data_IF_353469165837
#
_entry.id   IF_353469165837
#
_cell.length_a   1.000
_cell.length_b   1.000
_cell.length_c   1.000
_cell.angle_alpha   90.00
_cell.angle_beta   90.00
_cell.angle_gamma   90.00
#
_symmetry.space_group_name_H-M   'P 1'
#
loop_
_entity.id
_entity.type
_entity.pdbx_description
1 polymer ?
#
# COMPACT_ATOMS: atom_id res chain seq x y z
N UNK A 1 37.43 8.64 3.56
CA UNK A 1 36.34 9.31 4.42
C UNK A 1 35.74 10.93 4.64
N UNK A 2 36.85 11.56 4.13
CA UNK A 2 36.41 13.27 4.58
C UNK A 2 34.58 13.12 3.35
N UNK A 3 34.68 12.82 2.47
CA UNK A 3 33.42 12.51 1.72
C UNK A 3 32.49 12.47 2.83
N UNK A 4 32.03 12.06 3.46
CA UNK A 4 30.90 12.05 4.83
C UNK A 4 30.96 13.49 5.84
N UNK A 5 31.97 14.31 5.30
CA UNK A 5 31.73 15.51 5.74
C UNK A 5 30.74 16.91 4.83
N UNK A 6 30.55 15.72 3.55
CA UNK A 6 29.68 16.69 2.69
C UNK A 6 27.97 16.44 3.24
N UNK A 7 27.15 17.54 3.10
CA UNK A 7 25.50 17.20 3.46
C UNK A 7 24.62 15.73 2.80
N UNK A 8 25.16 15.85 1.49
CA UNK A 8 24.60 14.80 0.73
C UNK A 8 24.68 13.43 1.17
N UNK A 9 26.38 13.22 1.27
CA UNK A 9 26.69 11.76 1.87
C UNK A 9 26.47 11.68 3.21
N UNK A 10 26.05 12.43 3.66
CA UNK A 10 25.82 12.25 4.99
C UNK A 10 24.17 12.13 5.47
N UNK A 11 23.51 12.44 4.41
CA UNK A 11 22.10 12.10 4.87
C UNK A 11 21.78 10.71 3.80
N UNK A 12 22.64 10.59 2.74
CA UNK A 12 22.59 8.81 2.47
C UNK A 12 23.27 7.92 3.33
N UNK A 13 23.97 8.11 4.50
CA UNK A 13 24.70 7.30 5.01
C UNK A 13 23.39 7.16 6.29
N UNK A 14 22.80 8.43 6.71
CA UNK A 14 22.05 8.12 7.90
C UNK A 14 20.45 7.36 7.26
N UNK A 15 20.28 8.06 5.94
CA UNK A 15 19.05 7.29 5.48
C UNK A 15 19.43 5.21 5.65
N UNK A 16 20.62 5.11 5.36
CA UNK A 16 20.78 3.79 4.95
C UNK A 16 21.01 3.13 6.90
N UNK A 17 21.42 4.16 7.59
CA UNK A 17 21.54 3.63 9.10
C UNK A 17 20.14 3.17 9.36
N UNK A 18 19.06 4.21 9.43
CA UNK A 18 17.56 4.51 9.38
C UNK A 18 16.93 2.83 8.89
N UNK A 19 17.20 2.52 7.73
CA UNK A 19 16.99 1.42 7.00
C UNK A 19 17.12 0.42 7.83
N UNK A 20 18.79 -0.16 8.24
CA UNK A 20 18.94 -0.98 8.97
C UNK A 20 18.82 -1.12 10.13
N UNK A 21 18.00 -0.20 10.83
CA UNK A 21 17.29 -0.40 12.28
C UNK A 21 15.82 -0.74 11.73
N UNK A 22 14.88 -0.54 10.76
CA UNK A 22 13.86 -0.89 10.65
C UNK A 22 14.19 -1.93 9.78
N UNK A 23 15.05 -2.69 9.34
CA UNK A 23 15.32 -4.06 8.72
C UNK A 23 15.09 -4.98 9.97
N UNK A 24 15.85 -4.87 10.94
CA UNK A 24 15.82 -5.32 12.36
C UNK A 24 14.55 -5.28 13.54
N UNK A 25 13.60 -4.05 13.13
CA UNK A 25 12.57 -4.16 13.94
C UNK A 25 11.48 -4.82 13.65
N UNK A 26 11.29 -4.82 12.08
CA UNK A 26 10.64 -5.60 11.37
C UNK A 26 10.51 -6.51 11.07
N UNK A 27 9.93 -7.74 11.83
CA UNK A 27 10.41 -9.13 11.58
C UNK A 27 9.76 -9.94 10.07
N UNK A 28 9.13 -9.01 9.31
CA UNK A 28 8.62 -9.04 7.92
C UNK A 28 9.74 -9.18 6.96
N UNK A 29 10.43 -7.99 7.28
CA UNK A 29 11.73 -8.05 6.19
C UNK A 29 12.79 -9.73 6.62
N UNK A 30 12.47 -9.97 7.06
CA UNK A 30 13.44 -11.34 7.27
C UNK A 30 13.34 -12.37 7.56
N UNK A 31 11.96 -12.95 8.00
CA UNK A 31 11.91 -14.08 8.63
C UNK A 31 11.43 -15.21 8.19
N UNK A 32 10.61 -14.49 6.75
CA UNK A 32 9.83 -15.60 5.77
C UNK A 32 10.23 -15.42 4.51
N UNK A 33 12.03 -14.98 4.66
CA UNK A 33 12.48 -14.91 2.77
C UNK A 33 12.15 -15.88 2.21
N UNK A 34 12.48 -17.02 2.80
CA UNK A 34 12.44 -18.53 2.06
C UNK A 34 11.51 -19.10 2.04
N UNK A 35 10.32 -18.65 2.32
CA UNK A 35 8.95 -19.30 2.49
C UNK A 35 7.96 -18.59 1.25
N UNK A 36 7.01 -18.77 0.32
CA UNK A 36 6.37 -18.29 -0.99
C UNK A 36 5.24 -17.46 -0.12
N UNK A 37 4.42 -17.74 1.22
CA UNK A 37 4.09 -16.68 1.63
C UNK A 37 4.51 -15.35 2.68
N UNK A 38 6.08 -15.51 2.61
CA UNK A 38 6.55 -14.19 2.73
C UNK A 38 6.92 -13.24 1.75
N UNK A 39 5.93 -13.27 1.02
CA UNK A 39 5.96 -12.14 -0.18
C UNK A 39 5.12 -12.23 -1.09
N UNK A 40 4.34 -11.46 -1.29
CA UNK A 40 2.65 -11.01 -2.64
C UNK A 40 3.44 -10.10 -3.57
N UNK A 41 2.81 -10.01 -4.61
CA UNK A 41 3.01 -9.15 -5.68
C UNK A 41 1.66 -8.23 -5.12
N UNK A 42 1.59 -7.35 -5.42
CA UNK A 42 0.22 -6.30 -5.17
C UNK A 42 -0.14 -5.82 -6.98
N UNK A 43 0.78 -5.31 -7.61
CA UNK A 43 0.99 -4.71 -8.86
C UNK A 43 2.61 -4.60 -9.41
N UNK A 44 2.21 -6.08 -10.52
CA UNK A 44 3.78 -6.02 -10.99
C UNK A 44 3.66 -5.48 -12.61
N UNK A 45 2.44 -4.86 -13.26
CA UNK A 45 2.34 -5.10 -14.66
C UNK A 45 2.19 -3.82 -14.69
N UNK A 46 2.25 -2.59 -14.03
CA UNK A 46 1.97 -1.45 -14.24
C UNK A 46 3.89 -0.74 -14.54
N UNK A 47 4.26 -1.64 -15.77
CA UNK A 47 5.34 -1.13 -16.89
C UNK A 47 5.14 0.23 -17.40
N UNK A 48 3.88 0.16 -17.55
CA UNK A 48 3.43 1.84 -18.36
C UNK A 48 4.02 3.06 -17.39
N UNK A 49 3.88 2.81 -16.27
CA UNK A 49 4.31 4.05 -15.00
C UNK A 49 5.67 3.66 -14.63
N UNK A 50 6.21 2.41 -14.43
CA UNK A 50 7.36 1.64 -14.16
C UNK A 50 7.23 1.66 -12.50
N UNK A 51 5.93 1.61 -11.90
CA UNK A 51 5.77 1.40 -10.57
C UNK A 51 5.45 0.07 -10.05
N UNK A 52 5.83 -0.41 -9.08
CA UNK A 52 6.04 -1.90 -8.08
C UNK A 52 5.17 -1.68 -7.02
N UNK A 53 4.32 -2.91 -6.52
CA UNK A 53 4.05 -2.95 -5.44
C UNK A 53 4.11 -4.03 -4.97
N UNK A 54 4.30 -4.73 -3.78
CA UNK A 54 4.51 -5.72 -3.02
C UNK A 54 4.41 -6.00 -1.78
N UNK A 55 3.95 -6.96 -0.97
CA UNK A 55 4.10 -6.88 0.59
C UNK A 55 5.09 -7.85 0.49
N UNK A 56 5.51 -8.12 1.63
CA UNK A 56 6.31 -8.56 2.71
C UNK A 56 5.77 -9.28 4.13
N UNK A 57 5.33 -10.81 4.13
CA UNK A 57 5.04 -10.43 5.31
C UNK A 57 5.79 -11.74 6.61
N UNK A 58 5.43 -11.29 7.59
CA UNK A 58 6.19 -12.54 8.64
C UNK A 58 6.17 -13.98 8.56
N UNK A 59 6.64 -14.33 9.30
CA UNK A 59 5.94 -16.37 9.21
C UNK A 59 4.71 -16.24 10.32
N UNK A 60 3.51 -16.55 9.56
CA UNK A 60 2.24 -16.66 10.59
C UNK A 60 1.83 -15.45 10.73
N UNK A 61 2.06 -14.89 9.65
CA UNK A 61 1.19 -13.35 9.60
C UNK A 61 -0.36 -13.19 9.37
N UNK A 62 -1.47 -14.71 8.82
CA UNK A 62 -2.48 -14.87 9.31
C UNK A 62 -2.79 -15.44 10.44
N UNK A 63 -2.05 -15.72 11.42
CA UNK A 63 -2.59 -15.77 13.00
C UNK A 63 -3.70 -16.79 12.96
N UNK A 64 -3.22 -18.17 12.32
CA UNK A 64 -4.11 -19.34 13.42
C UNK A 64 -3.59 -19.20 14.09
N UNK A 65 -4.39 -18.68 15.55
CA UNK A 65 -3.66 -18.98 16.77
C UNK A 65 -4.34 -20.55 17.00
N UNK A 66 -2.83 -21.17 17.45
CA UNK A 66 -3.14 -22.74 18.10
C UNK A 66 -4.13 -22.39 18.88
N UNK A 67 -5.14 -22.86 18.82
CA UNK A 67 -5.86 -23.34 20.17
C UNK A 67 -5.09 -24.36 20.70
N UNK A 68 -4.38 -23.71 21.82
CA UNK A 68 -3.45 -24.98 22.92
C UNK A 68 -4.17 -25.91 23.23
N UNK A 69 -3.66 -27.41 22.46
CA UNK A 69 -4.04 -28.42 22.79
C UNK A 69 -3.65 -28.62 24.37
N UNK A 70 -4.76 -28.90 25.19
CA UNK A 70 -4.29 -29.41 26.00
C UNK A 70 -3.29 -30.84 26.22
N UNK A 71 -1.96 -30.25 26.17
CA UNK A 71 -1.27 -31.52 26.25
C UNK A 71 -0.87 -31.52 27.81
N UNK A 72 -0.72 -32.88 28.07
CA UNK A 72 -0.95 -33.34 29.64
C UNK A 72 0.93 -32.59 30.47
N UNK A 73 0.32 -32.03 31.44
CA UNK A 73 1.09 -31.24 32.72
C UNK A 73 2.56 -32.41 32.69
N UNK A 74 3.90 -31.77 32.76
CA UNK A 74 4.95 -32.44 33.88
C UNK A 74 5.80 -31.46 33.78
N UNK A 75 6.48 -30.84 34.62
CA UNK A 75 6.86 -29.96 35.63
C UNK A 75 8.40 -29.31 34.84
N UNK A 76 7.96 -28.10 35.76
CA UNK A 76 9.19 -26.67 35.45
C UNK A 76 9.66 -26.15 34.26
N UNK A 77 8.66 -25.18 34.06
CA UNK A 77 9.59 -24.38 32.97
C UNK A 77 8.13 -22.75 33.17
N UNK A 78 8.90 -22.05 33.28
CA UNK A 78 8.49 -20.61 33.55
C UNK A 78 7.32 -20.19 32.84
N UNK A 79 5.64 -19.97 32.85
CA UNK A 79 4.65 -19.37 32.16
C UNK A 79 4.72 -17.93 31.84
N UNK A 80 5.27 -17.64 30.79
CA UNK A 80 5.31 -16.27 30.52
C UNK A 80 3.70 -16.34 29.69
N UNK A 81 2.76 -15.68 30.18
CA UNK A 81 1.34 -15.45 29.88
C UNK A 81 1.43 -14.18 28.39
N UNK A 82 2.58 -14.82 27.37
CA UNK A 82 2.74 -14.03 26.14
C UNK A 82 1.51 -13.96 25.41
N UNK A 83 0.60 -13.02 25.21
CA UNK A 83 -0.23 -12.42 24.58
C UNK A 83 0.68 -12.71 23.17
N UNK A 84 -0.15 -13.18 22.31
CA UNK A 84 0.45 -13.37 21.02
C UNK A 84 0.21 -12.16 20.48
N UNK A 85 1.10 -11.31 19.94
CA UNK A 85 1.00 -9.87 19.20
C UNK A 85 0.79 -10.12 17.92
N UNK A 86 -0.41 -9.87 17.82
CA UNK A 86 -0.17 -9.73 15.75
C UNK A 86 0.92 -9.54 15.14
N UNK A 87 1.28 -9.94 14.37
CA UNK A 87 2.51 -9.61 13.38
C UNK A 87 2.06 -8.78 12.70
N UNK A 88 2.84 -7.65 12.26
CA UNK A 88 2.66 -6.84 10.96
C UNK A 88 3.54 -6.99 9.89
N UNK A 89 2.58 -6.97 8.62
CA UNK A 89 2.83 -7.45 7.50
C UNK A 89 3.32 -5.83 6.70
N UNK A 90 4.35 -5.81 5.86
CA UNK A 90 5.22 -4.73 5.13
C UNK A 90 4.46 -4.23 3.81
N UNK A 91 3.65 -3.23 3.05
CA UNK A 91 3.35 -2.67 1.89
C UNK A 91 4.67 -2.34 1.18
N UNK A 92 5.34 -1.88 0.28
CA UNK A 92 6.33 -1.56 -0.54
C UNK A 92 5.67 -1.05 -1.50
N UNK A 93 5.40 0.06 -1.96
CA UNK A 93 5.05 0.88 -3.08
C UNK A 93 6.31 1.83 -3.96
N UNK A 94 6.88 1.53 -4.93
CA UNK A 94 8.45 1.74 -5.20
C UNK A 94 8.09 2.73 -6.85
N UNK A 95 8.24 3.80 -6.83
CA UNK A 95 8.09 4.58 -7.96
C UNK A 95 9.44 4.90 -8.36
N UNK A 96 9.59 3.99 -9.76
CA UNK A 96 11.06 4.23 -10.56
C UNK A 96 11.20 5.41 -11.92
N UNK A 97 10.50 6.22 -11.72
CA UNK A 97 10.29 7.29 -12.32
C UNK A 97 10.08 8.47 -11.88
N UNK A 98 10.55 9.63 -12.54
CA UNK A 98 10.72 10.94 -11.79
C UNK A 98 9.57 11.52 -12.23
N UNK A 99 8.74 10.76 -12.32
CA UNK A 99 7.08 11.31 -12.35
C UNK A 99 6.49 11.35 -11.06
N UNK A 100 5.80 12.83 -10.39
CA UNK A 100 4.92 12.41 -9.39
C UNK A 100 3.67 12.25 -9.44
N UNK A 101 2.80 11.45 -8.84
CA UNK A 101 1.79 11.06 -8.87
C UNK A 101 0.60 11.25 -7.75
N UNK A 102 0.27 12.31 -7.50
CA UNK A 102 -0.78 12.84 -6.75
C UNK A 102 -1.68 12.18 -5.92
N UNK A 103 -2.22 11.26 -6.64
CA UNK A 103 -3.72 10.14 -6.93
C UNK A 103 -2.85 8.94 -7.16
N UNK A 104 -2.18 8.26 -6.21
CA UNK A 104 -1.70 6.72 -6.71
C UNK A 104 -2.75 6.13 -5.59
N UNK A 105 -3.38 5.37 -6.18
CA UNK A 105 -3.96 3.97 -5.50
C UNK A 105 -3.13 2.85 -5.57
N UNK A 106 -2.91 1.92 -4.11
CA UNK A 106 -2.23 0.74 -4.46
C UNK A 106 -3.30 -0.37 -3.21
N UNK A 107 -3.55 -1.40 -3.97
CA UNK A 107 -4.15 -2.52 -3.11
C UNK A 107 -4.06 -3.15 -1.81
N UNK A 108 -4.63 -3.29 -1.14
CA UNK A 108 -3.90 -3.91 0.34
C UNK A 108 -4.90 -5.01 0.54
N UNK A 109 -4.59 -6.25 1.46
CA UNK A 109 -5.35 -7.36 1.78
C UNK A 109 -6.77 -6.38 3.08
N UNK A 110 -7.24 -7.18 3.71
CA UNK A 110 -7.99 -6.47 4.81
C UNK A 110 -7.53 -6.20 5.57
N UNK A 111 -7.52 -4.93 5.65
CA UNK A 111 -6.65 -4.11 7.09
C UNK A 111 -7.29 -2.88 7.60
N UNK A 112 -7.69 -2.46 9.08
CA UNK A 112 -8.10 -1.14 9.03
C UNK A 112 -7.39 0.32 8.93
N UNK A 113 -6.17 0.10 8.73
CA UNK A 113 -5.48 1.40 9.03
C UNK A 113 -4.01 1.06 8.54
N UNK A 114 -3.13 1.55 7.73
CA UNK A 114 -1.65 1.33 7.11
C UNK A 114 -1.01 2.60 8.02
N UNK A 115 0.24 1.85 8.36
CA UNK A 115 1.03 3.05 9.24
C UNK A 115 2.19 3.49 8.38
N UNK A 116 2.65 4.55 7.57
CA UNK A 116 3.69 4.87 6.83
C UNK A 116 5.49 4.97 7.70
N UNK A 117 5.90 4.03 7.22
CA UNK A 117 7.36 3.94 8.16
C UNK A 117 8.46 4.99 7.77
N UNK A 118 8.23 4.55 6.00
CA UNK A 118 9.48 5.21 5.49
C UNK A 118 9.50 5.65 4.15
N UNK A 119 9.82 6.97 3.43
CA UNK A 119 9.90 7.71 2.50
C UNK A 119 10.82 7.83 2.08
N UNK A 120 10.98 8.52 0.63
CA UNK A 120 12.05 8.94 0.21
C UNK A 120 13.34 9.82 1.09
N UNK A 121 12.27 10.44 1.87
CA UNK A 121 12.71 11.59 3.11
C UNK A 121 13.71 10.56 3.95
N UNK A 122 13.22 9.38 3.93
CA UNK A 122 13.67 8.37 4.79
C UNK A 122 12.56 8.21 5.97
N UNK A 123 12.96 7.96 7.09
CA UNK A 123 12.36 7.69 8.24
C UNK A 123 11.00 8.41 8.83
N UNK A 124 9.87 8.04 8.37
CA UNK A 124 9.00 9.03 9.39
C UNK A 124 8.97 8.95 10.53
N UNK A 125 9.09 10.58 10.98
CA UNK A 125 9.08 10.94 12.81
C UNK A 125 8.01 10.57 13.59
N UNK A 126 7.35 11.31 12.46
CA UNK A 126 6.11 10.93 13.01
C UNK A 126 4.68 9.79 12.74
N UNK A 127 4.50 8.98 13.46
CA UNK A 127 2.99 8.22 13.38
C UNK A 127 1.92 8.41 12.50
N UNK A 128 2.13 8.55 11.11
CA UNK A 128 0.97 8.74 10.11
C UNK A 128 0.46 7.41 9.44
N UNK A 129 -0.78 7.84 10.62
CA UNK A 129 -1.55 6.63 9.87
C UNK A 129 -2.84 7.20 8.57
N UNK A 130 -3.09 5.75 7.53
CA UNK A 130 -3.99 6.22 6.53
C UNK A 130 -4.90 5.40 6.49
N UNK A 131 -6.19 5.68 6.40
CA UNK A 131 -7.18 4.64 6.38
C UNK A 131 -7.37 4.19 5.02
N UNK A 132 -7.55 2.56 5.28
CA UNK A 132 -7.80 2.18 4.31
C UNK A 132 -9.15 1.88 3.26
N UNK A 133 -9.66 2.27 2.28
CA UNK A 133 -10.83 3.08 1.76
C UNK A 133 -11.62 0.91 1.09
N UNK A 134 -12.60 0.39 0.93
CA UNK A 134 -13.10 -0.42 0.21
C UNK A 134 -13.32 0.09 -1.22
N UNK A 135 -12.78 -0.71 -1.85
CA UNK A 135 -12.67 -0.46 -3.27
C UNK A 135 -11.83 -1.30 -4.04
N UNK A 136 -12.11 -1.83 -5.37
CA UNK A 136 -11.58 -2.75 -5.97
C UNK A 136 -10.19 -2.21 -6.55
N UNK A 137 -9.09 -2.81 -6.15
CA UNK A 137 -7.69 -1.67 -7.15
C UNK A 137 -7.06 -3.44 -6.65
N UNK A 138 -6.15 -3.35 -8.14
CA UNK A 138 -5.24 -4.72 -8.35
C UNK A 138 -5.45 -5.98 -7.75
N UNK A 139 -6.75 -6.38 -8.06
CA UNK A 139 -7.20 -7.03 -7.45
C UNK A 139 -7.80 -7.68 -5.76
N UNK A 140 -7.80 -6.65 -5.39
CA UNK A 140 -8.01 -6.29 -4.09
C UNK A 140 -9.04 -5.97 -3.48
N UNK A 141 -10.26 -6.00 -2.97
CA UNK A 141 -11.49 -5.31 -2.04
C UNK A 141 -11.16 -3.70 -1.78
N UNK A 142 -9.76 -3.81 -1.35
CA UNK A 142 -9.75 -2.37 -0.07
C UNK A 142 -8.39 -1.73 -0.76
N UNK A 143 -7.66 -0.46 -0.81
CA UNK A 143 -7.20 0.36 -1.07
C UNK A 143 -6.56 1.82 -0.74
N UNK A 144 -5.22 2.01 -0.58
CA UNK A 144 -5.33 3.34 0.07
C UNK A 144 -4.99 4.23 -0.80
N UNK A 145 -5.23 5.66 -0.77
CA UNK A 145 -4.49 7.01 -1.93
C UNK A 145 -3.32 7.21 -0.79
N UNK A 146 -2.14 7.59 -1.73
CA UNK A 146 -1.19 7.90 -1.24
C UNK A 146 -0.35 8.65 -2.46
N UNK A 147 -0.27 9.97 -2.12
CA UNK A 147 1.06 10.61 -3.04
C UNK A 147 2.22 10.37 -3.51
N UNK A 148 2.35 9.45 -4.26
CA UNK A 148 3.75 8.89 -4.39
C UNK A 148 4.65 9.87 -5.57
N UNK A 149 6.37 10.44 -4.65
CA UNK A 149 6.54 11.18 -5.37
C UNK A 149 7.63 10.37 -6.52
N UNK A 150 8.43 11.56 -7.39
CA UNK A 150 9.27 10.61 -8.74
C UNK A 150 10.52 10.26 -7.96
N UNK A 151 10.57 9.01 -8.33
CA UNK A 151 11.91 8.15 -7.75
C UNK A 151 11.04 7.94 -6.17
N UNK A 152 10.23 7.95 -5.79
CA UNK A 152 9.75 7.89 -4.34
C UNK A 152 9.79 6.51 -3.73
N UNK A 153 10.05 5.94 -2.35
CA UNK A 153 9.60 5.27 -2.34
C UNK A 153 8.06 5.50 -0.86
N UNK A 154 7.48 4.21 -0.93
CA UNK A 154 6.39 4.54 0.34
C UNK A 154 6.22 3.15 1.07
N UNK A 155 6.80 3.00 1.97
CA UNK A 155 6.98 2.13 2.97
C UNK A 155 5.80 1.92 4.42
N UNK A 156 4.55 0.77 4.24
CA UNK A 156 3.78 1.18 4.85
C UNK A 156 3.73 -0.36 6.24
N UNK A 157 3.38 -0.34 7.54
CA UNK A 157 3.11 -1.79 8.26
C UNK A 157 1.55 -1.56 8.24
N UNK A 158 1.01 -2.76 7.87
CA UNK A 158 -0.27 -3.28 8.39
C UNK A 158 -0.60 -4.33 9.26
N UNK A 159 -1.57 -4.41 9.84
CA UNK A 159 -2.01 -6.00 9.92
C UNK A 159 -3.29 -6.45 9.93
N UNK A 160 -3.02 -7.48 8.72
CA UNK A 160 -4.10 -8.29 8.45
C UNK A 160 -5.09 -8.97 9.11
N UNK A 161 -6.73 -8.38 8.70
CA UNK A 161 -7.88 -9.18 9.69
C UNK A 161 -8.51 -10.10 9.07
N UNK A 162 -8.90 -11.14 9.39
CA UNK A 162 -9.76 -12.37 8.76
C UNK A 162 -10.84 -12.07 8.47
N UNK A 163 -11.83 -11.25 9.35
CA UNK A 163 -13.07 -10.53 9.32
C UNK A 163 -13.56 -9.09 8.98
N UNK A 164 -14.36 -8.78 7.88
CA UNK A 164 -14.55 -7.62 7.72
C UNK A 164 -15.57 -6.47 8.94
N UNK A 165 -13.76 -6.23 10.34
CA UNK A 165 -14.34 -5.26 10.79
C UNK A 165 -14.82 -3.40 10.72
N UNK A 166 -14.22 -3.55 9.44
CA UNK A 166 -14.31 -2.56 8.86
C UNK A 166 -15.10 -1.62 7.78
N UNK A 167 -16.39 -2.40 8.22
CA UNK A 167 -17.66 -1.73 7.23
C UNK A 167 -18.44 -0.05 7.66
N UNK A 168 -17.41 0.52 8.01
CA UNK A 168 -17.78 1.82 8.42
C UNK A 168 -16.99 2.88 7.85
N UNK A 169 -16.87 2.68 6.73
CA UNK A 169 -15.98 3.98 6.09
C UNK A 169 -17.10 3.34 4.62
N UNK A 170 -17.78 4.98 4.34
CA UNK A 170 -18.58 5.05 2.97
C UNK A 170 -18.39 4.39 1.94
N UNK A 171 -19.09 4.02 1.40
CA UNK A 171 -18.69 3.03 -0.06
C UNK A 171 -18.11 3.80 -0.94
N UNK A 172 -16.93 3.69 -1.77
CA UNK A 172 -17.06 4.31 -3.20
C UNK A 172 -17.54 3.96 -4.08
N UNK A 173 -18.22 4.88 -4.59
CA UNK A 173 -19.58 4.75 -5.54
C UNK A 173 -19.04 3.35 -6.55
N UNK A 174 -20.04 2.46 -6.82
CA UNK A 174 -19.80 1.59 -7.79
C UNK A 174 -19.25 1.76 -9.15
N UNK A 175 -18.33 1.25 -9.63
CA UNK A 175 -17.78 1.14 -10.90
C UNK A 175 -18.83 0.83 -12.09
N UNK A 176 -20.35 1.02 -11.57
CA UNK A 176 -21.46 0.72 -12.40
C UNK A 176 -22.15 2.20 -12.96
N UNK A 177 -21.63 3.17 -12.56
CA UNK A 177 -21.65 4.35 -13.13
C UNK A 177 -20.76 5.23 -13.76
N UNK A 178 -19.49 4.72 -14.37
CA UNK A 178 -18.61 5.75 -15.06
C UNK A 178 -19.13 5.34 -16.69
N UNK A 179 -19.75 3.95 -16.89
CA UNK A 179 -19.72 3.62 -18.48
C UNK A 179 -21.14 4.70 -18.89
N UNK A 180 -21.67 5.63 -18.61
CA UNK A 180 -23.04 6.29 -18.68
C UNK A 180 -22.66 7.71 -18.92
N UNK A 181 -21.10 8.13 -18.55
CA UNK A 181 -20.97 9.60 -18.84
C UNK A 181 -20.29 10.01 -19.94
N UNK A 182 -19.79 8.80 -20.67
CA UNK A 182 -19.33 8.89 -22.12
C UNK A 182 -19.78 9.03 -23.32
N UNK A 183 -21.99 8.55 -22.86
CA UNK A 183 -22.62 8.50 -23.89
C UNK A 183 -23.17 9.78 -24.19
N UNK A 184 -23.46 10.32 -23.11
CA UNK A 184 -24.02 11.59 -23.23
C UNK A 184 -22.81 12.94 -23.81
N UNK A 185 -21.88 12.60 -23.68
CA UNK A 185 -21.11 13.82 -24.20
C UNK A 185 -20.73 13.75 -25.63
N UNK A 186 -21.42 12.13 -26.38
CA UNK A 186 -21.24 12.65 -28.03
C UNK A 186 -22.20 12.97 -28.59
N UNK A 187 -23.63 13.34 -27.93
CA UNK A 187 -25.13 13.53 -28.29
C UNK A 187 -24.95 15.13 -28.18
N UNK A 188 -24.48 15.69 -27.42
CA UNK A 188 -24.68 17.46 -27.13
C UNK A 188 -23.33 17.63 -28.23
N UNK A 189 -22.24 16.69 -28.52
CA UNK A 189 -21.35 17.65 -29.54
C UNK A 189 -21.84 17.70 -31.20
N UNK A 190 -22.68 16.78 -31.15
CA UNK A 190 -22.97 16.20 -32.50
C UNK A 190 -23.79 17.45 -33.00
N UNK A 191 -25.21 17.68 -32.24
CA UNK A 191 -26.40 18.83 -32.11
C UNK A 191 -24.94 19.83 -32.42
N UNK A 192 -24.50 20.39 -31.66
CA UNK A 192 -23.98 21.06 -31.94
C UNK A 192 -22.71 21.76 -32.76
N UNK A 193 -22.75 20.27 -33.86
CA UNK A 193 -21.83 20.80 -35.13
C UNK A 193 -22.80 21.46 -36.08
N UNK A 194 -23.87 20.90 -36.25
CA UNK A 194 -25.06 20.76 -37.25
C UNK A 194 -25.73 22.35 -36.78
N UNK A 195 -26.02 22.62 -35.96
CA UNK A 195 -26.36 23.65 -35.79
C UNK A 195 -25.69 25.33 -36.15
N UNK A 196 -24.38 25.02 -36.37
CA UNK A 196 -23.55 25.79 -37.07
C UNK A 196 -23.56 25.75 -38.54
N UNK A 197 -23.16 24.66 -39.44
CA UNK A 197 -23.28 24.63 -40.94
C UNK A 197 -24.88 25.61 -41.05
N UNK A 198 -25.60 25.36 -40.62
CA UNK A 198 -26.77 25.76 -41.34
C UNK A 198 -26.77 27.49 -41.57
N UNK A 199 -26.40 28.45 -40.81
CA UNK A 199 -26.28 30.05 -41.01
C UNK A 199 -25.58 30.45 -41.82
N UNK A 200 -24.29 29.37 -43.04
CA UNK A 200 -24.11 30.43 -43.77
C UNK A 200 -24.33 30.49 -45.20
N UNK A 201 -25.39 30.57 -45.34
CA UNK A 201 -26.10 30.66 -46.89
C UNK A 201 -27.58 30.78 -47.30
N UNK A 202 -27.24 32.25 -46.81
CA UNK A 202 -28.57 33.23 -47.26
C UNK A 202 -27.76 34.68 -47.53
N UNK A 203 -27.57 34.88 -48.48
CA UNK A 203 -28.27 35.99 -49.26
C UNK A 203 -29.18 35.01 -50.24
#
# INVERSE_FOLDING_TARGET
WYLLEQEENRSLHNFLRDLLHLYQEYPAFYEADYEYEGFSWVNADDSSRSIYSFIRNCKNHMGKAKKAEKGIETEKGAFTSGKTKRKESLLFVVNMTGVDRDNYWVGLPKTKKAKLLLTEEGLVKEDKYFPVVKGECDGRDYHIAYPLKGYGIALFSFIEEEEDRVANAKPCPDKKSELKKGENEKEEKEQQGELVAKNSWTA
#
